data_IF_515964183208
#
_entry.id   IF_515964183208
#
_cell.length_a   1.000
_cell.length_b   1.000
_cell.length_c   1.000
_cell.angle_alpha   90.00
_cell.angle_beta   90.00
_cell.angle_gamma   90.00
#
_symmetry.space_group_name_H-M   'P 1'
#
loop_
_entity.id
_entity.type
_entity.pdbx_description
1 polymer ?
#
# COMPACT_ATOMS: atom_id res chain seq x y z
N UNK A 1 -40.90 -10.74 13.38
CA UNK A 1 -39.64 -10.50 13.97
C UNK A 1 -38.32 -11.41 13.34
N UNK A 2 -38.36 -12.57 13.39
CA UNK A 2 -37.86 -14.12 12.53
C UNK A 2 -37.64 -13.30 11.14
N UNK A 3 -38.86 -12.81 10.05
CA UNK A 3 -38.38 -13.16 8.99
C UNK A 3 -37.51 -11.34 8.44
N UNK A 4 -37.59 -10.95 9.35
CA UNK A 4 -37.07 -9.80 9.42
C UNK A 4 -35.44 -9.52 9.64
N UNK A 5 -34.95 -10.32 10.24
CA UNK A 5 -33.55 -10.39 10.88
C UNK A 5 -33.07 -12.02 9.89
N UNK A 6 -33.64 -12.93 8.91
CA UNK A 6 -33.45 -13.69 7.82
C UNK A 6 -33.55 -12.49 6.76
N UNK A 7 -33.94 -11.46 6.71
CA UNK A 7 -33.77 -10.64 5.36
C UNK A 7 -32.47 -9.59 5.59
N UNK A 8 -32.21 -9.05 6.73
CA UNK A 8 -30.94 -8.50 7.45
C UNK A 8 -29.52 -9.32 6.43
N UNK A 9 -29.23 -10.65 6.86
CA UNK A 9 -28.60 -11.47 6.45
C UNK A 9 -28.24 -11.98 5.36
N UNK A 10 -28.81 -11.39 4.45
CA UNK A 10 -28.38 -12.18 2.95
C UNK A 10 -28.04 -10.61 2.16
N UNK A 11 -27.96 -9.91 2.82
CA UNK A 11 -27.78 -8.45 1.73
C UNK A 11 -26.32 -8.13 1.96
N UNK A 12 -25.50 -8.84 0.78
CA UNK A 12 -23.74 -8.71 0.72
C UNK A 12 -24.33 -7.69 0.43
N UNK A 13 -22.49 -6.99 0.91
CA UNK A 13 -21.91 -5.65 1.50
C UNK A 13 -21.23 -5.28 0.07
N UNK A 14 -22.05 -3.97 -0.04
CA UNK A 14 -21.18 -3.49 -0.99
C UNK A 14 -19.92 -3.53 -1.54
N UNK A 15 -18.97 -3.86 -0.76
CA UNK A 15 -17.47 -4.18 -0.36
C UNK A 15 -17.52 -5.64 -1.26
N UNK A 16 -18.42 -6.36 -1.31
CA UNK A 16 -18.35 -7.99 -1.69
C UNK A 16 -19.24 -8.25 -3.42
N UNK A 17 -19.49 -7.41 -3.62
CA UNK A 17 -19.98 -7.30 -5.00
C UNK A 17 -18.84 -7.10 -5.52
N UNK A 18 -18.42 -8.12 -6.98
CA UNK A 18 -17.39 -7.59 -7.56
C UNK A 18 -17.20 -6.95 -8.17
N UNK A 19 -18.15 -6.02 -9.21
CA UNK A 19 -17.93 -4.75 -10.08
C UNK A 19 -17.61 -4.01 -8.83
N UNK A 20 -17.80 -3.47 -7.68
CA UNK A 20 -17.45 -2.61 -6.68
C UNK A 20 -16.03 -2.79 -5.99
N UNK A 21 -16.08 -4.45 -5.62
CA UNK A 21 -14.53 -4.61 -5.30
C UNK A 21 -13.56 -4.10 -6.28
N UNK A 22 -13.66 -4.28 -7.69
CA UNK A 22 -13.19 -3.75 -8.76
C UNK A 22 -12.99 -2.44 -8.78
N UNK A 23 -13.92 -1.79 -8.74
CA UNK A 23 -14.41 -0.19 -8.59
C UNK A 23 -12.98 0.18 -7.14
N UNK A 24 -13.53 -0.06 -5.76
CA UNK A 24 -13.05 -0.20 -4.59
C UNK A 24 -11.20 0.17 -4.61
N UNK A 25 -10.85 -1.12 -5.39
CA UNK A 25 -9.40 -1.49 -5.68
C UNK A 25 -8.88 -0.50 -6.74
N UNK A 26 -9.50 -0.81 -7.61
CA UNK A 26 -8.91 0.79 -8.87
C UNK A 26 -8.61 1.64 -8.54
N UNK A 27 -9.59 1.90 -7.49
CA UNK A 27 -9.72 3.44 -7.10
C UNK A 27 -8.27 3.58 -6.12
N UNK A 28 -8.15 2.41 -5.06
CA UNK A 28 -7.11 2.41 -4.20
C UNK A 28 -5.81 2.88 -4.67
N UNK A 29 -5.46 1.84 -5.77
CA UNK A 29 -4.38 1.60 -6.92
C UNK A 29 -4.26 3.14 -7.80
N UNK A 30 -5.66 4.01 -8.61
CA UNK A 30 -4.68 4.90 -8.69
C UNK A 30 -4.70 6.07 -7.32
N UNK A 31 -5.09 6.05 -6.77
CA UNK A 31 -4.75 7.17 -5.86
C UNK A 31 -3.13 7.55 -5.14
N UNK A 32 -2.53 6.19 -5.21
CA UNK A 32 -1.82 5.34 -5.02
C UNK A 32 -0.38 5.61 -5.85
N UNK A 33 -1.09 5.21 -7.20
CA UNK A 33 -0.15 5.81 -7.89
C UNK A 33 0.54 7.24 -8.26
N UNK A 34 -0.96 7.85 -8.19
CA UNK A 34 -1.09 9.79 -7.56
C UNK A 34 0.25 9.79 -6.80
N UNK A 35 0.47 8.88 -6.13
CA UNK A 35 1.61 9.40 -4.93
C UNK A 35 2.73 9.68 -5.08
N UNK A 36 3.20 8.88 -6.26
CA UNK A 36 4.18 8.75 -6.61
C UNK A 36 4.97 10.61 -7.05
N UNK A 37 4.21 11.17 -8.14
CA UNK A 37 4.91 12.39 -8.51
C UNK A 37 4.17 13.74 -7.81
N UNK A 38 4.00 13.46 -6.54
CA UNK A 38 3.07 13.96 -5.53
C UNK A 38 4.24 14.15 -4.15
N UNK A 39 5.02 12.63 -4.07
CA UNK A 39 6.06 12.75 -3.33
C UNK A 39 6.97 13.79 -3.81
N UNK A 40 8.01 13.39 -4.90
CA UNK A 40 8.78 13.95 -5.64
C UNK A 40 8.79 15.62 -5.38
N UNK A 41 7.02 16.04 -5.96
CA UNK A 41 7.16 17.56 -5.73
C UNK A 41 6.91 17.83 -4.33
N UNK A 42 6.63 17.18 -3.38
CA UNK A 42 6.44 17.44 -1.79
C UNK A 42 7.94 17.49 -1.79
N UNK A 43 9.20 16.42 -1.94
CA UNK A 43 10.37 16.57 -1.77
C UNK A 43 10.95 18.27 -2.37
N UNK A 44 11.18 18.32 -3.06
CA UNK A 44 11.06 19.68 -4.04
C UNK A 44 10.83 20.87 -2.84
N UNK A 45 10.01 21.32 -2.77
CA UNK A 45 9.44 22.31 -2.00
C UNK A 45 9.60 22.03 -0.70
N UNK A 46 9.86 20.72 0.20
CA UNK A 46 10.43 20.50 1.40
C UNK A 46 12.06 20.74 1.35
N UNK A 47 12.85 20.93 0.67
CA UNK A 47 14.06 20.61 0.04
C UNK A 47 15.16 19.49 0.68
N UNK A 48 13.85 18.09 0.47
CA UNK A 48 14.13 17.19 0.84
C UNK A 48 14.88 16.51 -0.33
N UNK A 49 16.65 16.45 -0.11
CA UNK A 49 17.55 15.71 -1.10
C UNK A 49 17.62 14.13 -0.74
N UNK A 50 18.00 13.61 -2.09
CA UNK A 50 18.11 11.90 -1.87
C UNK A 50 18.93 11.44 -1.08
N UNK A 51 19.66 11.83 -0.55
CA UNK A 51 20.70 11.89 0.62
C UNK A 51 19.93 11.87 1.93
N UNK A 52 18.73 12.65 2.31
CA UNK A 52 18.26 12.59 3.10
C UNK A 52 17.03 11.74 3.84
N UNK A 53 18.09 10.53 4.07
CA UNK A 53 16.70 9.51 3.99
C UNK A 53 16.10 9.88 5.72
N UNK A 54 16.36 10.06 7.04
CA UNK A 54 16.06 10.60 7.63
C UNK A 54 14.66 11.45 7.56
N UNK A 55 14.93 12.57 7.41
CA UNK A 55 13.78 13.23 6.27
C UNK A 55 13.31 12.92 5.15
N UNK A 56 12.77 12.22 4.90
CA UNK A 56 12.00 11.27 3.94
C UNK A 56 11.10 10.45 4.60
N UNK A 57 12.03 9.79 5.86
CA UNK A 57 11.06 9.08 7.46
C UNK A 57 10.10 10.04 7.99
N UNK A 58 10.37 11.49 8.25
CA UNK A 58 9.84 11.69 9.05
C UNK A 58 9.03 12.41 8.39
N UNK A 59 9.02 13.24 7.22
CA UNK A 59 8.38 13.42 5.88
C UNK A 59 6.90 12.56 5.91
N UNK A 60 7.33 11.33 5.69
CA UNK A 60 6.23 10.11 5.77
C UNK A 60 5.46 9.26 6.83
N UNK A 61 6.44 9.88 8.51
CA UNK A 61 5.87 9.97 9.08
C UNK A 61 4.81 10.39 9.91
N UNK A 62 5.05 11.69 9.28
CA UNK A 62 3.78 12.91 9.58
C UNK A 62 3.15 12.57 8.62
N UNK A 63 2.43 12.30 7.69
CA UNK A 63 1.79 12.04 6.70
C UNK A 63 0.97 10.79 7.12
N UNK A 64 1.40 9.92 7.59
CA UNK A 64 0.59 8.65 8.19
C UNK A 64 0.13 8.62 8.97
N UNK A 65 0.79 9.52 10.15
CA UNK A 65 0.36 10.20 11.45
C UNK A 65 -0.99 10.63 11.35
N UNK A 66 -1.21 11.88 10.36
CA UNK A 66 -2.15 12.85 10.21
C UNK A 66 -3.42 12.05 9.52
N UNK A 67 -2.94 11.34 8.60
CA UNK A 67 -3.87 10.31 7.96
C UNK A 67 -4.66 9.04 8.84
N UNK A 68 -3.78 8.51 9.83
CA UNK A 68 -4.40 7.97 10.76
C UNK A 68 -5.22 9.05 11.57
N UNK A 69 -5.03 9.67 12.18
CA UNK A 69 -5.83 10.44 12.90
C UNK A 69 -6.96 11.44 12.02
N UNK A 70 -7.08 11.28 10.82
CA UNK A 70 -8.44 11.56 9.87
C UNK A 70 -9.08 11.07 10.00
N UNK A 71 -8.47 9.33 10.37
CA UNK A 71 -9.64 8.46 9.91
C UNK A 71 -10.20 7.79 11.59
N UNK A 72 -9.51 8.10 12.28
CA UNK A 72 -9.82 8.07 13.63
C UNK A 72 -11.20 9.09 13.88
N UNK A 73 -10.94 10.43 13.93
CA UNK A 73 -11.55 11.56 13.47
C UNK A 73 -13.19 11.47 12.72
N UNK A 74 -12.95 10.69 12.03
CA UNK A 74 -14.30 10.49 11.08
C UNK A 74 -14.92 8.85 11.62
N UNK A 75 -14.26 8.21 12.11
CA UNK A 75 -14.87 7.15 12.67
C UNK A 75 -15.79 7.38 14.09
N UNK A 76 -14.61 8.87 14.68
CA UNK A 76 -15.05 9.22 15.78
C UNK A 76 -16.63 9.91 15.77
N UNK A 77 -16.73 10.50 14.65
CA UNK A 77 -17.96 11.30 13.94
C UNK A 77 -19.14 10.47 13.58
N UNK A 78 -18.56 9.33 12.91
CA UNK A 78 -19.91 8.46 12.47
C UNK A 78 -20.13 7.23 13.69
N UNK A 79 -19.44 7.90 14.84
CA UNK A 79 -20.07 6.68 15.96
C UNK A 79 -19.41 5.21 15.93
N UNK A 80 -18.87 5.02 15.23
CA UNK A 80 -18.15 3.58 14.84
C UNK A 80 -17.40 3.44 16.42
N UNK A 81 -17.53 2.25 16.54
CA UNK A 81 -17.35 1.65 17.81
C UNK A 81 -15.44 1.58 18.03
N UNK A 82 -14.49 2.28 18.81
CA UNK A 82 -13.25 2.25 19.10
C UNK A 82 -13.03 0.99 20.06
N UNK A 83 -14.30 -0.29 20.73
CA UNK A 83 -14.09 -1.37 21.77
C UNK A 83 -13.31 -1.80 20.95
N UNK A 84 -11.90 -2.44 21.40
CA UNK A 84 -11.03 -3.33 21.38
C UNK A 84 -12.05 -4.58 22.37
N UNK A 85 -11.89 -5.87 21.69
CA UNK A 85 -12.61 -6.75 22.13
C UNK A 85 -11.91 -7.01 23.58
N UNK A 86 -10.60 -7.33 23.76
CA UNK A 86 -10.13 -7.81 24.46
C UNK A 86 -8.33 -7.17 24.46
N UNK A 87 -8.08 -6.74 25.84
CA UNK A 87 -6.94 -6.39 26.39
C UNK A 87 -5.66 -6.55 25.41
N UNK A 88 -5.44 -8.12 25.16
CA UNK A 88 -4.94 -8.55 24.31
C UNK A 88 -4.15 -8.36 23.12
N UNK A 89 -5.51 -7.82 22.13
CA UNK A 89 -5.97 -7.36 20.98
C UNK A 89 -4.97 -6.02 20.85
N UNK A 90 -4.92 -5.17 21.87
CA UNK A 90 -4.09 -4.45 21.69
C UNK A 90 -2.37 -4.69 20.95
N UNK A 91 -1.96 -5.85 21.84
CA UNK A 91 -0.86 -6.12 21.12
C UNK A 91 -0.71 -6.03 20.04
N UNK A 92 -1.70 -7.11 19.29
CA UNK A 92 -2.10 -7.30 18.19
C UNK A 92 -1.91 -5.60 17.08
N UNK A 93 -2.56 -5.38 17.45
CA UNK A 93 -3.13 -3.64 16.62
C UNK A 93 -1.78 -2.88 16.66
N UNK A 94 -0.80 -2.98 17.80
CA UNK A 94 0.06 -2.66 17.59
C UNK A 94 1.57 -3.37 16.61
N UNK A 95 1.65 -4.47 16.40
CA UNK A 95 1.76 -5.41 15.84
C UNK A 95 1.62 -5.24 14.57
N UNK A 96 0.59 -4.62 14.49
CA UNK A 96 0.14 -4.89 12.82
C UNK A 96 0.38 -3.30 12.19
N UNK A 97 0.52 -2.25 13.38
CA UNK A 97 0.87 -1.00 12.86
C UNK A 97 2.41 -0.71 12.34
N UNK A 98 3.19 -1.79 13.43
CA UNK A 98 4.44 -1.88 13.21
C UNK A 98 4.55 -2.50 11.37
N UNK A 99 3.78 -3.70 10.92
CA UNK A 99 4.32 -4.27 9.99
C UNK A 99 3.53 -3.00 9.11
N UNK A 100 2.40 -2.45 9.47
CA UNK A 100 1.71 -1.79 7.84
C UNK A 100 2.17 -0.69 7.52
N UNK A 101 2.93 0.08 8.92
CA UNK A 101 3.37 0.99 8.58
C UNK A 101 4.84 1.67 9.07
N UNK A 102 5.54 1.22 9.92
CA UNK A 102 6.57 1.43 10.55
C UNK A 102 7.27 0.88 9.56
N UNK A 103 7.88 -0.73 9.92
CA UNK A 103 8.79 -1.39 9.05
C UNK A 103 8.38 -1.12 7.56
N UNK A 104 7.12 -1.02 7.32
CA UNK A 104 6.88 -0.87 5.77
C UNK A 104 7.57 0.26 5.27
N UNK A 105 7.30 1.34 5.68
CA UNK A 105 8.02 2.42 5.22
C UNK A 105 9.26 2.94 5.62
N UNK A 106 9.53 2.36 7.17
CA UNK A 106 11.26 2.38 7.17
C UNK A 106 12.01 1.80 6.01
N UNK A 107 12.19 0.27 5.59
CA UNK A 107 12.61 -0.28 5.04
C UNK A 107 12.67 0.07 3.46
N UNK A 108 11.34 0.34 2.87
CA UNK A 108 11.06 1.09 1.83
C UNK A 108 12.27 2.40 1.48
N UNK A 109 11.79 3.69 2.45
CA UNK A 109 12.53 4.96 2.18
C UNK A 109 14.12 4.36 2.20
N UNK A 110 14.55 3.64 3.04
CA UNK A 110 15.93 3.25 3.60
C UNK A 110 16.62 2.38 2.55
N UNK A 111 15.88 1.67 2.30
CA UNK A 111 16.45 1.03 0.78
C UNK A 111 16.35 1.87 -0.37
N UNK A 112 15.42 2.97 -0.27
CA UNK A 112 15.18 3.23 -1.58
C UNK A 112 16.45 4.51 -1.51
N UNK A 113 16.53 4.81 -0.26
CA UNK A 113 18.19 5.76 -0.63
C UNK A 113 19.34 4.98 -0.71
N UNK A 114 19.35 3.52 -1.26
CA UNK A 114 20.62 3.07 -1.00
C UNK A 114 20.44 1.54 -2.39
N UNK A 115 19.54 2.19 -2.97
CA UNK A 115 19.19 1.44 -4.21
C UNK A 115 18.71 1.90 -5.30
N UNK A 116 19.46 1.64 -6.77
CA UNK A 116 18.74 2.15 -7.74
C UNK A 116 17.42 2.08 -8.28
N UNK A 117 16.67 3.59 -8.23
CA UNK A 117 14.71 3.50 -8.49
C UNK A 117 14.10 2.73 -9.26
N UNK A 118 14.52 1.97 -10.79
CA UNK A 118 14.24 1.05 -11.17
C UNK A 118 14.11 -0.46 -10.89
N UNK A 119 15.44 -0.45 -10.27
CA UNK A 119 15.53 -1.62 -9.22
C UNK A 119 14.39 -2.00 -7.68
N UNK A 120 14.76 -0.52 -7.30
CA UNK A 120 13.37 -1.19 -5.99
C UNK A 120 12.19 -1.03 -6.81
N UNK A 121 12.00 -0.60 -7.64
CA UNK A 121 10.36 -0.51 -8.36
C UNK A 121 10.16 -2.71 -8.28
N UNK A 122 11.25 -2.90 -9.22
CA UNK A 122 11.14 -4.18 -9.61
C UNK A 122 10.77 -5.13 -8.20
N UNK A 123 11.71 -4.94 -7.14
CA UNK A 123 12.01 -5.72 -6.21
C UNK A 123 10.45 -5.34 -4.87
N UNK A 124 9.99 -3.92 -5.24
CA UNK A 124 8.87 -3.92 -4.63
C UNK A 124 7.35 -4.18 -4.71
N UNK A 125 7.73 -4.72 -5.93
CA UNK A 125 6.63 -5.49 -6.26
C UNK A 125 6.51 -6.97 -6.14
N UNK A 126 7.52 -7.41 -5.91
CA UNK A 126 7.45 -8.91 -4.97
C UNK A 126 6.36 -8.95 -4.28
N UNK A 127 6.34 -7.72 -3.49
CA UNK A 127 4.79 -7.41 -2.30
C UNK A 127 3.99 -8.29 -2.27
N UNK A 128 3.33 -7.62 -3.87
CA UNK A 128 2.33 -8.35 -4.50
C UNK A 128 2.19 -9.61 -4.61
N UNK A 129 2.99 -10.32 -5.21
CA UNK A 129 3.17 -11.85 -5.62
C UNK A 129 3.24 -12.67 -3.69
N UNK A 130 3.93 -12.09 -3.06
CA UNK A 130 4.14 -12.60 -1.63
C UNK A 130 3.06 -12.93 -0.83
N UNK A 131 2.12 -11.10 -1.30
CA UNK A 131 1.23 -11.48 -0.47
C UNK A 131 -0.08 -12.74 -1.34
N UNK A 132 -0.05 -12.77 -2.66
CA UNK A 132 -1.03 -13.48 -3.30
C UNK A 132 -0.16 -15.25 -2.57
N UNK A 133 0.90 -15.70 -2.58
CA UNK A 133 0.94 -16.31 -2.28
C UNK A 133 1.29 -17.13 -0.45
N UNK A 134 1.23 -16.02 0.06
CA UNK A 134 1.03 -16.02 1.44
C UNK A 134 -0.39 -16.11 1.88
N UNK A 135 -1.43 -15.52 1.39
CA UNK A 135 -3.01 -15.56 1.28
C UNK A 135 -3.37 -17.17 1.33
N UNK A 136 -2.78 -17.83 0.06
CA UNK A 136 -2.53 -18.84 -0.32
C UNK A 136 -2.33 -20.54 0.80
N UNK A 137 -1.37 -19.93 1.32
CA UNK A 137 -0.91 -20.54 2.43
C UNK A 137 -1.53 -20.77 3.65
N UNK A 138 -2.26 -19.35 4.37
CA UNK A 138 -2.34 -19.24 5.67
C UNK A 138 -4.01 -18.87 5.59
N UNK A 139 -4.51 -18.69 4.16
CA UNK A 139 -5.98 -19.02 4.59
C UNK A 139 -6.82 -19.96 3.36
N UNK A 140 -7.74 -21.02 3.62
CA UNK A 140 -8.25 -21.52 2.90
C UNK A 140 -9.28 -21.11 1.67
N UNK A 141 -9.49 -19.72 1.91
CA UNK A 141 -10.44 -19.27 0.96
C UNK A 141 -9.85 -18.50 -0.08
N UNK A 142 -8.13 -18.96 0.19
CA UNK A 142 -6.91 -18.45 -1.50
C UNK A 142 -6.55 -19.31 -1.68
N UNK A 143 -6.87 -20.50 -1.94
CA UNK A 143 -6.36 -21.77 -2.57
C UNK A 143 -5.59 -21.15 -3.71
N UNK A 144 -4.39 -21.91 -3.89
CA UNK A 144 -3.06 -21.65 -4.79
C UNK A 144 -3.99 -22.63 -6.47
N UNK A 145 -4.05 -22.06 -7.57
CA UNK A 145 -4.73 -22.38 -8.66
C UNK A 145 -3.75 -22.16 -9.79
N UNK A 146 -3.45 -22.59 -10.88
CA UNK A 146 -2.50 -22.52 -11.93
C UNK A 146 -2.74 -20.88 -12.31
N UNK A 147 -4.06 -21.06 -12.83
CA UNK A 147 -4.75 -18.85 -13.16
C UNK A 147 -4.00 -18.35 -12.18
N UNK A 148 -3.57 -18.57 -10.86
CA UNK A 148 -3.38 -17.91 -9.90
C UNK A 148 -1.81 -17.73 -10.01
N UNK A 149 -0.75 -18.24 -10.55
CA UNK A 149 0.09 -18.44 -10.38
C UNK A 149 0.58 -17.53 -11.64
N UNK A 150 -0.31 -18.00 -12.94
CA UNK A 150 -0.21 -17.52 -14.01
C UNK A 150 -0.42 -16.09 -14.01
N UNK A 151 -1.22 -15.81 -13.58
CA UNK A 151 -1.67 -14.32 -13.57
C UNK A 151 -0.80 -13.54 -12.45
N UNK A 152 -0.41 -14.14 -11.59
CA UNK A 152 0.77 -13.40 -10.83
C UNK A 152 2.27 -13.32 -11.96
N UNK A 153 2.59 -14.20 -12.55
CA UNK A 153 4.12 -14.15 -13.45
C UNK A 153 3.66 -13.02 -14.32
N UNK A 154 2.62 -13.24 -14.97
CA UNK A 154 2.32 -12.02 -15.68
C UNK A 154 2.30 -10.66 -16.04
N UNK A 155 1.85 -11.02 -14.42
CA UNK A 155 1.50 -9.25 -13.86
C UNK A 155 3.21 -8.49 -13.64
N UNK A 156 4.03 -9.95 -13.37
CA UNK A 156 5.27 -9.82 -13.20
C UNK A 156 6.14 -9.20 -14.44
N UNK A 157 5.97 -10.18 -15.18
CA UNK A 157 6.37 -9.72 -16.70
C UNK A 157 5.72 -8.28 -16.69
N UNK A 158 4.86 -7.57 -17.07
CA UNK A 158 4.55 -6.70 -16.66
C UNK A 158 5.18 -5.13 -16.21
N UNK A 159 5.92 -5.64 -14.49
CA UNK A 159 6.61 -4.38 -14.22
C UNK A 159 7.74 -5.04 -14.43
N UNK A 160 8.86 -5.85 -15.01
CA UNK A 160 9.90 -5.95 -15.57
C UNK A 160 9.98 -5.65 -17.21
N UNK A 161 8.90 -5.72 -17.98
CA UNK A 161 8.58 -4.70 -18.70
C UNK A 161 8.98 -2.85 -18.68
N UNK A 162 8.40 -2.45 -17.51
CA UNK A 162 8.68 -1.30 -17.30
C UNK A 162 10.00 -0.54 -17.00
N UNK A 163 10.79 -1.72 -16.43
CA UNK A 163 12.15 -1.28 -15.93
C UNK A 163 13.14 -1.94 -16.88
N UNK A 164 12.59 -2.22 -18.05
CA UNK A 164 13.94 -2.80 -19.36
C UNK A 164 14.41 -1.66 -19.82
N UNK A 165 15.35 -1.18 -20.05
CA UNK A 165 16.34 -0.44 -20.25
C UNK A 165 16.88 0.70 -19.52
N UNK A 166 16.00 0.66 -18.22
CA UNK A 166 16.68 1.33 -17.01
C UNK A 166 18.45 1.34 -16.71
N UNK A 167 19.06 1.78 -16.43
CA UNK A 167 20.35 2.41 -16.02
C UNK A 167 20.48 1.53 -14.63
N UNK A 168 21.12 0.72 -14.33
CA UNK A 168 21.33 -0.01 -13.08
C UNK A 168 20.94 -1.22 -12.59
N UNK A 169 19.91 -2.14 -13.41
CA UNK A 169 20.04 -3.40 -13.89
C UNK A 169 21.27 -4.39 -13.73
N UNK A 170 22.32 -3.66 -13.98
CA UNK A 170 23.24 -4.62 -13.68
C UNK A 170 24.19 -4.45 -12.44
N UNK A 171 23.97 -3.76 -11.87
CA UNK A 171 24.70 -3.86 -10.73
C UNK A 171 24.37 -4.85 -9.14
N UNK A 172 25.01 -5.49 -8.80
CA UNK A 172 25.52 -6.52 -7.71
C UNK A 172 24.47 -6.18 -7.04
N UNK A 173 23.74 -7.59 -6.16
CA UNK A 173 23.03 -7.32 -5.29
C UNK A 173 23.50 -6.31 -3.41
N UNK A 174 22.62 -5.44 -3.23
CA UNK A 174 23.06 -4.56 -2.40
C UNK A 174 22.18 -5.31 -1.00
N UNK A 175 22.86 -5.40 0.22
CA UNK A 175 21.77 -5.56 1.53
C UNK A 175 21.19 -4.54 1.75
N UNK A 176 21.50 -3.19 1.98
CA UNK A 176 21.02 -1.70 2.37
C UNK A 176 20.23 -1.40 1.36
N UNK A 177 19.87 -1.65 0.30
CA UNK A 177 19.30 -1.28 -0.93
C UNK A 177 18.03 -2.68 -1.02
N UNK A 178 18.28 -3.19 -1.91
CA UNK A 178 17.62 -4.47 -2.53
C UNK A 178 17.08 -5.12 -0.87
N UNK A 179 18.32 -5.75 -0.19
CA UNK A 179 17.70 -6.40 1.00
C UNK A 179 16.35 -5.64 1.82
N UNK A 180 16.40 -4.53 1.88
CA UNK A 180 15.81 -3.43 2.65
C UNK A 180 14.12 -3.43 1.94
N UNK A 181 14.45 -3.23 0.21
CA UNK A 181 13.34 -3.55 -0.31
C UNK A 181 12.30 -4.75 -0.15
N UNK A 182 13.11 -6.38 0.07
CA UNK A 182 12.73 -7.15 -0.07
C UNK A 182 11.76 -7.34 1.36
N UNK A 183 12.76 -6.80 2.74
CA UNK A 183 11.80 -6.40 3.58
C UNK A 183 10.53 -5.78 3.62
N UNK A 184 10.51 -4.55 3.05
CA UNK A 184 9.72 -4.09 2.97
C UNK A 184 8.42 -4.65 2.24
N UNK A 185 8.69 -5.40 1.07
CA UNK A 185 7.69 -6.17 0.66
C UNK A 185 6.98 -7.56 1.48
N UNK A 186 7.87 -7.94 2.41
CA UNK A 186 7.64 -8.81 2.74
C UNK A 186 6.61 -8.57 4.50
N UNK A 187 6.51 -7.24 4.80
CA UNK A 187 6.47 -6.66 6.11
C UNK A 187 4.83 -6.29 5.32
N UNK A 188 4.57 -5.52 3.96
CA UNK A 188 3.13 -5.16 3.56
C UNK A 188 2.58 -6.40 3.26
N UNK A 189 3.04 -7.78 3.08
CA UNK A 189 2.26 -8.79 2.93
C UNK A 189 1.98 -9.59 4.24
N UNK A 190 2.58 -9.29 5.01
CA UNK A 190 2.32 -9.74 6.47
C UNK A 190 0.96 -8.96 6.82
N UNK A 191 1.52 -7.29 6.73
CA UNK A 191 0.16 -6.16 7.26
C UNK A 191 -1.32 -6.83 6.49
N UNK A 192 -1.11 -6.95 4.96
CA UNK A 192 -2.19 -7.71 4.34
C UNK A 192 -3.23 -8.62 4.58
N UNK A 193 -2.35 -9.89 5.21
CA UNK A 193 -2.71 -10.65 6.09
C UNK A 193 -3.21 -10.54 7.53
N UNK A 194 -2.80 -9.67 7.87
CA UNK A 194 -2.95 -9.27 9.47
C UNK A 194 -4.34 -8.20 9.49
N UNK A 195 -4.67 -8.15 8.30
CA UNK A 195 -6.04 -6.74 8.00
C UNK A 195 -7.01 -7.90 8.22
N UNK A 196 -7.19 -8.87 8.22
CA UNK A 196 -8.41 -9.74 8.09
C UNK A 196 -8.49 -9.96 10.05
N UNK A 197 -6.92 -10.48 10.50
CA UNK A 197 -7.24 -10.29 12.19
C UNK A 197 -7.23 -9.31 12.72
N UNK A 198 -7.34 -8.02 12.17
CA UNK A 198 -7.49 -6.61 12.48
C UNK A 198 -9.38 -6.85 12.62
N UNK A 199 -9.98 -6.84 11.69
CA UNK A 199 -11.08 -6.59 11.53
C UNK A 199 -12.33 -7.72 13.11
N UNK A 200 -11.78 -9.01 13.08
CA UNK A 200 -12.00 -9.23 14.43
C UNK A 200 -12.35 -8.94 15.48
N UNK A 201 -11.29 -8.26 15.79
CA UNK A 201 -10.66 -7.65 17.11
C UNK A 201 -11.67 -5.97 17.62
N UNK A 202 -11.13 -5.16 16.16
CA UNK A 202 -12.16 -3.63 16.46
C UNK A 202 -12.24 -3.34 14.96
N UNK A 203 -13.37 -2.87 14.93
CA UNK A 203 -13.67 -1.93 13.04
C UNK A 203 -12.79 -2.16 12.73
N UNK A 204 -12.64 -2.36 11.34
CA UNK A 204 -11.19 -2.20 10.19
C UNK A 204 -11.27 -0.83 9.69
N UNK A 205 -12.22 0.29 10.00
CA UNK A 205 -11.72 1.64 9.76
C UNK A 205 -10.72 2.50 10.90
N UNK A 206 -11.28 1.74 12.11
CA UNK A 206 -10.45 2.21 13.47
C UNK A 206 -9.22 1.45 13.60
N UNK A 207 -9.51 0.10 12.94
CA UNK A 207 -7.86 -0.51 13.13
C UNK A 207 -6.75 0.33 11.68
N UNK A 208 -7.43 0.64 10.83
CA UNK A 208 -6.31 1.39 10.18
C UNK A 208 -5.94 2.50 10.67
N UNK A 209 -6.91 3.11 11.31
CA UNK A 209 -6.74 4.35 11.75
C UNK A 209 -5.64 4.71 12.55
N UNK A 210 -5.45 3.32 13.50
CA UNK A 210 -4.30 3.14 14.77
C UNK A 210 -3.13 2.78 14.01
N UNK A 211 -3.67 2.09 13.21
CA UNK A 211 -2.26 1.55 12.39
C UNK A 211 -1.03 2.69 11.68
N UNK A 212 -2.23 3.93 10.97
CA UNK A 212 -1.52 4.76 10.41
C UNK A 212 -1.24 5.68 11.50
N UNK A 213 -1.58 6.21 12.45
CA UNK A 213 -1.47 6.95 13.28
C UNK A 213 -0.36 6.59 14.46
N UNK A 214 -0.41 5.29 14.75
CA UNK A 214 1.03 5.06 15.78
C UNK A 214 2.13 4.70 14.95
N UNK A 215 1.69 3.90 13.88
CA UNK A 215 3.10 3.36 12.85
C UNK A 215 3.50 4.74 12.68
N UNK A 216 2.76 6.12 12.09
CA UNK A 216 3.38 7.06 11.41
C UNK A 216 4.32 7.51 12.71
N UNK A 217 3.45 7.52 13.78
CA UNK A 217 4.52 8.50 14.76
C UNK A 217 5.71 7.30 15.08
N UNK A 218 5.16 6.27 15.15
CA UNK A 218 6.55 5.42 15.20
C UNK A 218 7.81 5.06 14.16
N UNK A 219 7.63 5.84 12.64
CA UNK A 219 8.31 6.05 11.70
C UNK A 219 8.85 7.28 11.96
N UNK A 220 8.22 8.31 12.77
CA UNK A 220 8.91 9.67 13.28
C UNK A 220 10.36 9.62 14.18
N UNK A 221 10.29 8.54 14.96
CA UNK A 221 11.11 8.56 15.56
C UNK A 221 12.57 8.09 15.12
N UNK A 222 13.11 6.97 14.21
CA UNK A 222 13.88 6.62 13.65
C UNK A 222 14.32 8.26 12.60
N UNK A 223 13.20 8.43 12.00
CA UNK A 223 13.34 9.55 10.98
C UNK A 223 14.16 11.17 12.00
N UNK A 224 13.90 11.30 13.00
CA UNK A 224 14.66 12.20 13.81
C UNK A 224 15.97 11.72 14.01
N UNK A 225 15.94 10.58 14.95
CA UNK A 225 17.38 10.33 15.51
C UNK A 225 18.18 9.97 14.10
N UNK A 226 17.72 9.69 12.77
CA UNK A 226 18.71 10.11 12.07
C UNK A 226 19.03 11.67 11.25
N UNK A 227 18.97 12.65 12.04
CA UNK A 227 18.94 13.87 11.92
C UNK A 227 17.62 14.31 11.09
N UNK A 228 16.68 14.21 10.75
CA UNK A 228 15.86 14.15 9.74
C UNK A 228 15.06 15.29 10.29
N UNK A 229 15.07 16.67 9.11
CA UNK A 229 14.71 17.77 9.67
C UNK A 229 13.66 17.81 7.96
N UNK A 230 12.88 19.00 8.04
CA UNK A 230 12.31 19.71 6.68
C UNK A 230 12.57 21.10 6.66
N UNK A 231 13.49 20.98 5.61
CA UNK A 231 14.48 22.27 5.67
C UNK A 231 13.82 23.46 5.05
N UNK A 232 13.17 23.13 4.54
CA UNK A 232 12.05 24.50 4.45
C UNK A 232 10.65 24.56 4.30
N UNK A 233 9.44 24.79 4.29
CA UNK A 233 8.18 25.07 4.65
C UNK A 233 7.46 25.81 3.52
N UNK A 234 6.81 25.53 2.38
CA UNK A 234 6.30 26.19 1.59
C UNK A 234 4.28 25.79 1.28
N UNK A 235 3.57 26.84 1.34
CA UNK A 235 2.79 26.57 1.20
C UNK A 235 2.13 25.81 0.06
N UNK A 236 2.94 25.55 -0.96
CA UNK A 236 2.76 24.54 -2.09
C UNK A 236 3.08 23.36 -1.96
N UNK A 237 4.11 23.05 -0.86
CA UNK A 237 4.37 21.48 -0.17
C UNK A 237 3.88 21.11 0.97
N UNK A 238 3.24 22.25 1.55
CA UNK A 238 1.70 21.84 2.53
C UNK A 238 0.53 21.30 1.91
N UNK A 239 0.54 21.60 0.64
CA UNK A 239 -0.50 21.55 0.18
C UNK A 239 -0.31 19.83 -0.77
N UNK A 240 0.62 19.78 -1.06
CA UNK A 240 0.74 18.25 -1.66
C UNK A 240 1.04 17.25 -0.49
N UNK A 241 1.41 17.93 1.25
CA UNK A 241 1.19 16.99 2.35
C UNK A 241 -0.41 16.52 2.17
N UNK A 242 -0.94 17.58 2.34
CA UNK A 242 -2.45 17.60 2.89
C UNK A 242 -2.98 16.85 1.18
N UNK A 243 -2.56 16.55 0.03
CA UNK A 243 -3.32 15.32 -1.07
C UNK A 243 -2.79 14.47 -0.54
N UNK A 244 -1.09 14.39 0.00
CA UNK A 244 -0.81 12.86 0.10
C UNK A 244 -1.34 12.26 1.27
N UNK A 245 -2.11 13.35 2.35
CA UNK A 245 -2.83 12.45 3.10
C UNK A 245 -4.08 12.27 2.85
N UNK A 246 -4.48 12.59 1.57
CA UNK A 246 -5.90 12.87 1.29
C UNK A 246 -5.88 10.62 1.07
N UNK A 247 -4.67 11.18 -0.33
CA UNK A 247 -4.26 9.54 -0.70
C UNK A 247 -4.45 8.34 -0.24
N UNK A 248 -3.27 8.82 0.95
CA UNK A 248 -3.14 7.98 2.34
C UNK A 248 -4.36 7.44 2.96
N UNK A 249 -5.11 8.28 3.65
CA UNK A 249 -6.54 7.97 4.26
C UNK A 249 -7.58 6.66 3.36
N UNK A 250 -7.90 7.83 2.04
CA UNK A 250 -8.43 7.07 0.94
C UNK A 250 -7.95 5.31 0.61
N UNK A 251 -7.02 5.69 0.48
CA UNK A 251 -6.34 4.08 -0.26
C UNK A 251 -6.28 2.93 0.92
N UNK A 252 -5.76 3.68 1.51
CA UNK A 252 -5.69 2.48 3.07
C UNK A 252 -7.12 1.88 3.31
N UNK A 253 -7.90 3.33 3.97
CA UNK A 253 -9.74 3.20 4.35
C UNK A 253 -9.98 1.74 3.40
N UNK A 254 -10.32 2.05 2.08
CA UNK A 254 -11.21 1.16 1.06
C UNK A 254 -9.96 0.02 0.49
N UNK A 255 -8.62 -0.04 0.81
CA UNK A 255 -7.99 -1.48 0.76
C UNK A 255 -7.93 -2.28 1.73
N UNK A 256 -8.05 -1.89 2.78
CA UNK A 256 -8.00 -2.41 4.17
C UNK A 256 -10.14 -3.18 4.31
N UNK A 257 -10.62 -2.17 3.93
CA UNK A 257 -11.99 -2.80 3.98
C UNK A 257 -12.48 -4.10 2.99
N UNK A 258 -11.87 -3.55 1.88
CA UNK A 258 -11.58 -5.20 0.63
C UNK A 258 -11.05 -6.42 1.30
N UNK A 259 -9.77 -6.06 1.89
CA UNK A 259 -9.20 -7.20 2.25
C UNK A 259 -9.84 -7.86 3.68
N UNK A 260 -10.55 -6.92 4.30
CA UNK A 260 -10.73 -7.34 5.75
C UNK A 260 -12.54 -8.11 5.02
N UNK A 261 -12.57 -8.32 4.14
CA UNK A 261 -14.36 -9.15 3.58
C UNK A 261 -13.70 -9.94 2.17
N UNK A 262 -13.10 -9.77 1.70
CA UNK A 262 -12.91 -10.47 0.51
C UNK A 262 -11.69 -11.71 0.31
N UNK A 263 -11.38 -12.19 -0.29
CA UNK A 263 -10.33 -13.73 -0.78
C UNK A 263 -8.87 -12.17 -0.84
N UNK A 264 -7.28 -12.59 -0.23
CA UNK A 264 -6.57 -11.31 0.20
C UNK A 264 -5.85 -11.48 -1.38
N UNK A 265 -5.41 -12.37 -1.86
CA UNK A 265 -4.83 -12.42 -3.41
C UNK A 265 -5.59 -11.73 -4.11
N UNK A 266 -6.91 -11.54 -4.14
CA UNK A 266 -7.76 -11.48 -5.71
C UNK A 266 -7.77 -9.79 -5.16
N UNK A 267 -7.70 -9.46 -4.19
CA UNK A 267 -7.79 -8.02 -3.94
C UNK A 267 -6.08 -7.37 -3.53
N UNK A 268 -5.47 -8.11 -3.80
CA UNK A 268 -3.63 -7.61 -3.28
C UNK A 268 -3.21 -7.28 -4.98
N UNK A 269 -3.93 -8.13 -6.06
CA UNK A 269 -3.02 -8.62 -7.57
C UNK A 269 -3.40 -6.98 -8.12
N UNK A 270 -4.71 -6.21 -7.52
CA UNK A 270 -4.57 -4.70 -8.33
C UNK A 270 -3.79 -3.52 -7.60
N UNK A 271 -2.49 -4.02 -6.82
CA UNK A 271 -1.81 -3.17 -6.58
C UNK A 271 -0.30 -3.70 -7.86
N UNK A 272 -0.50 -4.38 -8.58
CA UNK A 272 0.29 -4.42 -9.63
C UNK A 272 0.10 -3.44 -11.03
N UNK A 273 -1.28 -2.68 -10.81
CA UNK A 273 -1.56 -1.23 -11.66
C UNK A 273 -0.84 0.09 -10.94
N UNK A 274 -0.41 0.07 -9.63
CA UNK A 274 0.10 1.13 -8.83
C UNK A 274 1.44 1.36 -9.77
N UNK A 275 2.21 0.60 -10.02
CA UNK A 275 3.96 1.30 -10.82
C UNK A 275 3.00 1.80 -12.32
N UNK A 276 2.55 1.23 -12.76
CA UNK A 276 1.85 1.72 -14.31
C UNK A 276 1.34 2.94 -14.11
N UNK A 277 0.76 3.33 -13.45
CA UNK A 277 -0.36 4.60 -12.99
C UNK A 277 1.03 5.58 -12.15
N UNK A 278 1.64 5.30 -11.67
CA UNK A 278 2.83 6.02 -10.83
C UNK A 278 3.43 6.70 -12.15
N UNK A 279 3.84 5.58 -13.13
CA UNK A 279 4.73 5.74 -14.00
C UNK A 279 4.07 7.67 -15.29
N UNK A 280 2.87 6.79 -15.99
CA UNK A 280 2.03 7.70 -16.43
C UNK A 280 1.42 9.00 -15.67
N UNK A 281 1.49 9.51 -14.21
CA UNK A 281 0.77 10.18 -13.73
C UNK A 281 2.06 11.33 -13.57
N UNK A 282 3.56 10.38 -13.43
CA UNK A 282 4.53 11.17 -13.48
C UNK A 282 5.24 12.15 -14.68
N UNK A 283 4.54 10.82 -15.92
CA UNK A 283 4.66 12.01 -16.89
C UNK A 283 3.90 12.85 -17.21
N UNK A 284 2.37 13.35 -16.63
CA UNK A 284 2.05 14.16 -16.76
C UNK A 284 2.12 15.40 -15.63
N UNK A 285 2.78 15.01 -14.31
CA UNK A 285 3.01 15.86 -13.58
C UNK A 285 4.63 16.81 -13.50
N UNK A 286 5.47 15.56 -14.01
CA UNK A 286 6.85 16.21 -13.65
C UNK A 286 7.35 16.15 -15.11
N UNK A 287 6.75 16.19 -16.34
CA UNK A 287 6.83 16.28 -17.69
C UNK A 287 7.90 14.75 -17.98
N UNK A 288 8.04 13.93 -17.19
CA UNK A 288 8.66 13.13 -18.06
C UNK A 288 8.57 12.08 -18.96
N UNK A 289 9.27 11.59 -19.95
CA UNK A 289 9.06 11.11 -21.16
C UNK A 289 8.15 9.82 -20.98
N UNK A 290 7.29 10.08 -22.04
CA UNK A 290 6.43 8.95 -22.07
C UNK A 290 6.71 7.53 -23.03
N UNK A 291 7.05 6.80 -22.62
CA UNK A 291 7.35 4.97 -22.93
C UNK A 291 6.06 4.13 -23.58
N UNK A 292 6.33 3.74 -25.08
CA UNK A 292 5.44 2.18 -24.90
C UNK A 292 5.51 1.34 -24.06
N UNK A 293 6.16 0.93 -23.08
CA UNK A 293 6.53 0.13 -22.36
C UNK A 293 5.57 0.15 -21.10
N UNK A 294 5.08 1.57 -20.51
CA UNK A 294 4.22 1.99 -19.64
C UNK A 294 2.82 0.95 -20.22
N UNK A 295 2.27 1.29 -21.33
CA UNK A 295 1.25 0.53 -22.04
C UNK A 295 1.34 -0.82 -22.11
N UNK A 296 2.11 -1.57 -22.56
CA UNK A 296 2.62 -3.18 -22.71
C UNK A 296 2.78 -3.21 -20.64
N UNK A 297 3.09 -2.40 -20.03
CA UNK A 297 3.05 -3.33 -18.42
C UNK A 297 1.61 -3.35 -18.27
N UNK A 298 1.00 -2.21 -18.50
CA UNK A 298 -0.58 -1.59 -18.47
C UNK A 298 -1.33 -2.92 -18.31
N UNK A 299 -1.29 -3.26 -19.76
CA UNK A 299 -1.81 -4.54 -20.76
C UNK A 299 -1.56 -6.22 -19.71
N UNK A 300 -0.45 -6.43 -19.71
CA UNK A 300 -0.04 -7.37 -19.17
C UNK A 300 -0.12 -7.52 -17.63
N UNK A 301 -0.36 -6.54 -16.51
CA UNK A 301 -1.28 -5.71 -15.18
C UNK A 301 -2.36 -6.27 -15.01
N UNK A 302 -3.35 -5.60 -16.26
CA UNK A 302 -4.45 -6.39 -16.64
C UNK A 302 -4.59 -7.24 -16.39
N UNK A 303 -4.10 -8.14 -17.30
CA UNK A 303 -4.39 -9.47 -17.82
C UNK A 303 -3.95 -10.09 -16.45
N UNK A 304 -2.94 -10.21 -15.96
CA UNK A 304 -2.70 -11.18 -15.03
C UNK A 304 -3.45 -10.34 -13.47
N UNK A 305 -4.18 -9.33 -13.00
CA UNK A 305 -5.48 -9.20 -12.28
C UNK A 305 -6.84 -9.67 -13.03
N UNK A 306 -7.05 -9.91 -14.42
CA UNK A 306 -8.44 -10.80 -14.76
C UNK A 306 -8.17 -12.23 -14.47
N UNK A 307 -6.70 -12.61 -15.51
CA UNK A 307 -6.26 -14.39 -14.55
C UNK A 307 -6.89 -14.73 -13.08
N UNK A 308 -6.42 -13.92 -12.35
CA UNK A 308 -6.16 -14.04 -10.83
C UNK A 308 -7.57 -14.20 -9.83
N UNK A 309 -8.51 -13.17 -10.93
CA UNK A 309 -10.09 -13.31 -10.61
C UNK A 309 -11.03 -13.92 -11.16
N UNK A 310 -10.80 -14.44 -12.42
CA UNK A 310 -11.61 -15.29 -12.72
C UNK A 310 -11.58 -16.57 -12.47
N UNK A 311 -11.10 -17.23 -11.15
CA UNK A 311 -11.38 -18.47 -10.54
C UNK A 311 -12.37 -18.61 -9.90
N UNK A 312 -13.39 -19.20 -10.13
CA UNK A 312 -14.19 -19.43 -8.60
C UNK A 312 -13.13 -20.35 -7.50
N UNK A 313 -13.07 -19.54 -6.87
CA UNK A 313 -11.87 -19.72 -5.47
C UNK A 313 -13.09 -20.79 -4.66
#
# INVERSE_FOLDING_TARGET
MYAMKEKQAQAVSLFQRPLWVAIFALTAAVVWGWAYPLIKLGFKEFAITPDMTGSKMLFAGIRFCLSGLIILMVARAKRISFQVRKRSDSGFLLLYALFNTTFHYAFFYFGLSHSEGARAAILNTLSVFTVVILACLFFKSDRLTTRKVMGCLIGFLGILALNLGGEGVGSGFTWLGDGMIILNALSSAVASLMTRGVSQRVDVFVGTGYSLALGGLLLIVPGWLMGGTLPLITPLGLLYLVLLIGISTTGFTLYNKLLSCNPVGKVAIYNSLIPVIGALSSCLCLGETFYMKYLIAGALATWGIYLVNKGKG
#
